data_IF_173356305229
#
_entry.id   IF_173356305229
#
_cell.length_a   1.000
_cell.length_b   1.000
_cell.length_c   1.000
_cell.angle_alpha   90.00
_cell.angle_beta   90.00
_cell.angle_gamma   90.00
#
_symmetry.space_group_name_H-M   'P 1'
#
loop_
_entity.id
_entity.type
_entity.pdbx_description
1 polymer ?
#
# COMPACT_ATOMS: atom_id res chain seq x y z
N UNK A 1 41.27 -18.89 -25.09
CA UNK A 1 39.65 -19.49 -25.59
C UNK A 1 38.92 -19.74 -24.68
N UNK A 2 37.62 -19.09 -24.46
CA UNK A 2 36.50 -19.42 -23.22
C UNK A 2 35.46 -18.45 -23.07
N UNK A 3 34.89 -18.71 -24.35
CA UNK A 3 33.49 -18.55 -25.10
C UNK A 3 32.52 -18.05 -23.61
N UNK A 4 32.26 -16.54 -24.86
CA UNK A 4 30.52 -16.15 -24.15
C UNK A 4 29.85 -16.67 -23.63
N UNK A 5 29.03 -15.25 -22.59
CA UNK A 5 28.00 -15.78 -21.51
C UNK A 5 27.14 -14.75 -21.77
N UNK A 6 26.29 -15.06 -22.74
CA UNK A 6 24.44 -14.49 -22.50
C UNK A 6 24.31 -13.29 -22.11
N UNK A 7 24.00 -12.66 -23.70
CA UNK A 7 22.68 -11.42 -23.76
C UNK A 7 21.89 -11.40 -22.75
N UNK A 8 21.32 -10.15 -21.90
CA UNK A 8 19.80 -10.20 -21.65
C UNK A 8 19.31 -10.74 -20.53
N UNK A 9 19.46 -10.28 -19.72
CA UNK A 9 18.39 -10.23 -18.59
C UNK A 9 17.69 -8.45 -18.54
N UNK A 10 16.98 -7.89 -19.09
CA UNK A 10 16.02 -6.85 -18.50
C UNK A 10 15.19 -7.39 -17.66
N UNK A 11 15.21 -7.17 -16.55
CA UNK A 11 14.06 -7.09 -15.89
C UNK A 11 14.32 -6.50 -14.58
N UNK A 12 14.11 -5.35 -14.55
CA UNK A 12 13.98 -4.31 -13.93
C UNK A 12 12.13 -4.00 -13.89
N UNK A 13 11.55 -5.37 -13.44
CA UNK A 13 10.23 -5.32 -13.14
C UNK A 13 9.88 -5.19 -11.43
N UNK A 14 10.52 -3.84 -10.60
CA UNK A 14 10.20 -4.34 -9.47
C UNK A 14 8.58 -3.70 -9.41
N UNK A 15 7.54 -4.30 -10.04
CA UNK A 15 5.83 -4.01 -10.20
C UNK A 15 6.04 -4.37 -8.44
N UNK A 16 6.06 -3.52 -7.51
CA UNK A 16 5.43 -3.14 -6.45
C UNK A 16 3.93 -3.38 -7.19
N UNK A 17 3.18 -3.91 -6.71
CA UNK A 17 1.62 -3.91 -6.88
C UNK A 17 0.83 -2.58 -5.74
N UNK A 18 1.14 -1.58 -6.34
CA UNK A 18 0.54 -0.39 -5.26
C UNK A 18 -1.09 -0.81 -5.96
N UNK A 19 -1.88 -1.94 -5.25
CA UNK A 19 -2.84 -2.01 -4.76
C UNK A 19 -3.46 -1.39 -3.64
N UNK A 20 -4.07 -0.69 -4.69
CA UNK A 20 -5.26 0.58 -4.63
C UNK A 20 -6.68 0.12 -3.47
N UNK A 21 -7.16 0.45 -2.50
CA UNK A 21 -7.99 0.43 -1.86
C UNK A 21 -9.57 0.14 -3.13
N UNK A 22 -10.28 -0.94 -3.04
CA UNK A 22 -11.61 -1.13 -3.97
C UNK A 22 -12.55 -1.26 -3.06
N UNK A 23 -13.59 -0.17 -3.74
CA UNK A 23 -14.87 -0.29 -3.25
C UNK A 23 -15.38 -1.64 -2.67
N UNK A 24 -15.83 -1.99 -1.09
CA UNK A 24 -16.44 -2.92 -0.68
C UNK A 24 -15.17 -3.39 0.62
N UNK A 25 -14.03 -2.86 0.26
CA UNK A 25 -13.16 -3.11 1.33
C UNK A 25 -13.21 -2.80 2.47
N UNK A 26 -13.24 -3.29 3.62
CA UNK A 26 -12.89 -3.13 5.42
C UNK A 26 -11.40 -2.70 5.55
N UNK A 27 -11.17 -1.00 5.78
CA UNK A 27 -10.18 -0.93 6.91
C UNK A 27 -10.34 -1.55 8.21
N UNK A 28 -9.59 -2.41 8.25
CA UNK A 28 -9.21 -2.70 9.87
C UNK A 28 -7.83 -2.19 10.58
N UNK A 29 -7.01 -1.76 9.67
CA UNK A 29 -5.67 -1.19 9.83
C UNK A 29 -4.87 -0.19 9.02
N UNK A 30 -4.71 0.86 9.87
CA UNK A 30 -3.77 1.87 9.27
C UNK A 30 -2.55 2.25 10.09
N UNK A 31 -1.70 2.12 8.70
CA UNK A 31 -0.12 2.60 9.85
C UNK A 31 0.39 1.43 10.24
N UNK A 32 0.59 1.84 11.30
CA UNK A 32 1.01 0.40 12.54
C UNK A 32 -0.77 -0.01 13.71
N UNK A 33 -1.66 0.33 13.44
CA UNK A 33 -2.98 0.64 14.44
C UNK A 33 -3.73 0.13 14.24
N UNK A 34 -4.20 -0.64 14.44
CA UNK A 34 -5.66 -1.40 14.62
C UNK A 34 -7.30 -0.46 14.87
N UNK A 35 -7.63 -0.16 13.34
CA UNK A 35 -9.00 0.65 13.07
C UNK A 35 -9.95 0.12 13.82
N UNK A 36 -10.19 0.52 14.55
CA UNK A 36 -12.02 -0.14 15.02
C UNK A 36 -12.96 1.01 14.70
N UNK A 37 -12.85 1.85 14.13
CA UNK A 37 -13.98 3.27 13.96
C UNK A 37 -12.95 4.31 12.81
N UNK A 38 -14.19 5.00 12.01
CA UNK A 38 -13.95 5.65 11.04
C UNK A 38 -13.02 6.81 11.50
N UNK A 39 -13.30 7.06 12.72
CA UNK A 39 -12.53 8.20 13.37
C UNK A 39 -10.63 8.10 13.62
N UNK A 40 -10.62 6.78 14.06
CA UNK A 40 -9.16 5.81 14.04
C UNK A 40 -8.57 6.24 13.21
N UNK A 41 -9.02 5.74 12.11
CA UNK A 41 -8.39 6.40 10.44
C UNK A 41 -7.76 7.76 9.80
N UNK A 42 -9.27 8.66 10.49
CA UNK A 42 -8.82 10.03 10.65
C UNK A 42 -7.94 10.77 11.36
N UNK A 43 -7.72 10.13 12.54
CA UNK A 43 -7.00 9.88 13.41
C UNK A 43 -5.61 9.94 12.98
N UNK A 44 -5.59 8.44 12.70
CA UNK A 44 -4.29 8.23 11.64
C UNK A 44 -3.89 9.15 10.95
N UNK A 45 -4.99 9.46 10.10
CA UNK A 45 -4.34 10.44 8.64
C UNK A 45 -3.97 11.89 8.93
N UNK A 46 -4.41 12.22 10.15
CA UNK A 46 -3.51 13.80 10.42
C UNK A 46 -2.52 13.89 11.01
N UNK A 47 -1.92 12.30 11.15
CA UNK A 47 -0.50 12.01 11.74
C UNK A 47 0.93 11.93 10.79
N UNK A 48 0.13 11.90 9.96
CA UNK A 48 1.33 11.09 8.72
C UNK A 48 0.76 12.94 7.52
N UNK A 49 2.57 12.51 6.78
CA UNK A 49 2.46 13.89 6.16
C UNK A 49 1.69 13.28 4.75
N UNK A 50 1.56 14.35 3.77
CA UNK A 50 1.00 14.11 2.68
C UNK A 50 2.55 13.31 1.67
N UNK A 51 2.24 12.54 0.84
CA UNK A 51 2.93 12.19 0.04
C UNK A 51 3.60 10.70 0.85
N UNK A 52 3.37 10.68 2.05
CA UNK A 52 4.02 9.59 3.01
C UNK A 52 3.16 8.13 2.41
N UNK A 53 3.99 6.97 2.58
CA UNK A 53 3.68 5.50 2.17
C UNK A 53 3.31 5.12 3.30
N UNK A 54 1.80 4.72 3.78
CA UNK A 54 1.31 3.73 4.77
C UNK A 54 0.93 2.69 4.35
N UNK A 55 1.16 1.78 5.26
CA UNK A 55 0.36 0.09 5.38
C UNK A 55 -1.51 0.76 5.57
N UNK A 56 -1.63 -0.19 5.36
CA UNK A 56 -3.33 -0.06 5.20
C UNK A 56 -3.52 -1.49 5.03
N UNK A 57 -4.81 -1.97 6.19
CA UNK A 57 -5.03 -3.26 6.37
C UNK A 57 -6.12 -3.44 5.93
N UNK A 58 -6.57 -4.21 4.97
CA UNK A 58 -8.36 -4.35 4.28
C UNK A 58 -8.58 -5.54 4.62
N UNK A 59 -9.97 -6.03 4.46
CA UNK A 59 -10.26 -7.12 4.15
C UNK A 59 -11.59 -7.16 3.07
N UNK A 60 -10.94 -8.06 2.57
CA UNK A 60 -11.78 -7.94 1.01
C UNK A 60 -11.76 -9.32 0.78
N UNK A 61 -13.17 -10.22 0.54
CA UNK A 61 -13.98 -11.34 0.46
C UNK A 61 -13.36 -12.31 1.76
N UNK A 62 -13.57 -11.70 2.85
CA UNK A 62 -13.19 -12.27 3.96
C UNK A 62 -12.15 -12.56 4.16
N UNK A 63 -10.63 -12.21 3.77
CA UNK A 63 -9.35 -12.26 3.81
C UNK A 63 -8.55 -11.04 3.70
N UNK A 64 -8.00 -10.91 4.91
CA UNK A 64 -7.11 -9.90 5.44
C UNK A 64 -5.60 -9.28 4.28
N UNK A 65 -5.59 -8.48 3.51
CA UNK A 65 -4.16 -8.04 2.65
C UNK A 65 -4.21 -6.55 3.22
N UNK A 66 -2.88 -6.58 3.09
CA UNK A 66 -2.06 -5.39 3.39
C UNK A 66 -1.70 -4.96 2.37
N UNK A 67 -2.33 -3.08 1.88
CA UNK A 67 -2.24 -2.47 0.75
C UNK A 67 -0.56 -1.44 1.73
N UNK A 68 -0.61 -1.19 0.71
CA UNK A 68 0.46 0.16 0.80
C UNK A 68 0.75 1.40 -0.12
N UNK A 69 -0.28 2.21 0.27
CA UNK A 69 -1.28 3.85 -0.04
C UNK A 69 -0.56 4.67 0.41
N UNK A 70 -0.55 5.70 -0.81
CA UNK A 70 0.19 7.08 -0.43
C UNK A 70 -0.64 8.16 -0.18
N UNK A 71 -0.41 8.61 1.10
CA UNK A 71 -1.87 10.00 1.51
C UNK A 71 -1.37 10.82 0.45
N UNK A 72 -2.69 11.25 -0.09
CA UNK A 72 -2.61 12.18 -0.85
C UNK A 72 -3.13 13.48 0.14
N UNK A 73 -2.56 14.28 -0.60
CA UNK A 73 -3.11 15.87 0.04
C UNK A 73 -4.53 16.03 -0.29
N UNK A 74 -4.83 16.45 1.13
CA UNK A 74 -6.52 17.25 0.68
C UNK A 74 -6.32 18.69 0.26
N UNK A 75 -6.70 18.42 -0.97
CA UNK A 75 -7.08 20.03 -1.77
C UNK A 75 -8.20 20.04 -1.63
N UNK A 76 -8.37 21.32 -0.66
CA UNK A 76 -9.75 21.54 -0.38
C UNK A 76 -9.83 22.77 -0.99
#
# INVERSE_FOLDING_TARGET
MARSWTRGARSSGSTRPTSHPAPGDVIVGFADRDVAAVEDVLAGLREVDPGERVAVTVVRDGERQKLTVTVGERNG
#
